data_IF_624256939539
#
_entry.id   IF_624256939539
#
_cell.length_a   1.000
_cell.length_b   1.000
_cell.length_c   1.000
_cell.angle_alpha   90.00
_cell.angle_beta   90.00
_cell.angle_gamma   90.00
#
_symmetry.space_group_name_H-M   'P 1'
#
loop_
_entity.id
_entity.type
_entity.pdbx_description
1 polymer ?
#
# COMPACT_ATOMS: atom_id res chain seq x y z
N UNK A 1 15.63 -2.83 13.09
CA UNK A 1 16.55 -2.89 13.75
C UNK A 1 17.45 -1.25 13.39
N UNK A 2 17.89 -1.13 14.94
CA UNK A 2 19.19 -0.31 15.09
C UNK A 2 20.22 -0.35 14.65
N UNK A 3 21.42 0.38 14.60
CA UNK A 3 22.94 -0.04 14.68
C UNK A 3 23.46 -0.85 15.93
N UNK A 4 22.92 -0.47 16.80
CA UNK A 4 23.10 -1.59 17.95
C UNK A 4 22.50 -3.14 17.31
N UNK A 5 22.08 -3.70 16.47
CA UNK A 5 21.29 -4.68 16.08
C UNK A 5 22.46 -5.35 15.28
N UNK A 6 23.25 -4.63 14.78
CA UNK A 6 23.81 -5.05 13.29
C UNK A 6 24.99 -6.81 13.99
N UNK A 7 25.42 -6.74 15.01
CA UNK A 7 26.36 -7.66 15.83
C UNK A 7 24.99 -8.94 15.93
N UNK A 8 24.36 -9.35 16.27
CA UNK A 8 23.09 -10.06 16.60
C UNK A 8 22.35 -10.23 15.17
N UNK A 9 22.35 -9.19 14.24
CA UNK A 9 21.70 -9.61 12.85
C UNK A 9 22.68 -10.59 11.99
N UNK A 10 23.95 -9.99 11.69
CA UNK A 10 24.99 -10.73 11.07
C UNK A 10 25.60 -12.30 11.90
N UNK A 11 24.99 -12.51 13.20
CA UNK A 11 25.36 -13.77 13.48
C UNK A 11 24.30 -14.68 13.24
N UNK A 12 23.01 -14.11 13.20
CA UNK A 12 21.84 -15.10 13.07
C UNK A 12 21.79 -15.26 11.69
N UNK A 13 22.55 -14.21 10.76
CA UNK A 13 22.48 -14.20 8.93
C UNK A 13 23.72 -15.40 8.75
N UNK A 14 24.50 -15.44 9.47
CA UNK A 14 25.80 -16.47 9.41
C UNK A 14 25.50 -18.01 9.45
N UNK A 15 24.77 -17.79 10.94
CA UNK A 15 24.35 -18.78 11.25
C UNK A 15 23.21 -19.51 10.36
N UNK A 16 22.89 -18.56 9.74
CA UNK A 16 21.39 -19.43 8.53
C UNK A 16 22.00 -19.97 7.40
N UNK A 17 22.67 -18.77 6.97
CA UNK A 17 23.53 -19.61 5.44
C UNK A 17 24.85 -20.74 5.69
N UNK A 18 25.30 -20.21 6.95
CA UNK A 18 26.07 -21.46 7.07
C UNK A 18 25.18 -22.81 7.29
N UNK A 19 24.05 -23.22 7.21
CA UNK A 19 23.08 -24.35 6.88
C UNK A 19 23.52 -24.66 5.79
N UNK A 20 22.97 -23.96 4.53
CA UNK A 20 23.35 -23.70 3.09
C UNK A 20 24.96 -23.79 2.52
N UNK A 21 25.83 -24.09 3.66
CA UNK A 21 27.17 -24.03 3.01
C UNK A 21 28.26 -22.59 2.44
N UNK A 22 27.05 -21.55 2.60
CA UNK A 22 27.45 -20.46 1.94
C UNK A 22 28.06 -19.10 3.29
N UNK A 23 29.73 -18.48 2.83
CA UNK A 23 29.71 -18.35 3.74
C UNK A 23 29.30 -16.50 3.05
N UNK A 24 28.95 -15.42 3.83
CA UNK A 24 28.50 -14.25 4.12
C UNK A 24 30.00 -13.13 3.99
N UNK A 25 30.41 -12.31 2.73
CA UNK A 25 30.57 -11.20 2.93
C UNK A 25 30.72 -10.11 3.53
N UNK A 26 31.10 -9.03 4.35
CA UNK A 26 30.84 -8.09 4.65
C UNK A 26 29.84 -7.02 3.60
N UNK A 27 30.37 -7.34 2.36
CA UNK A 27 29.42 -6.52 1.38
C UNK A 27 27.94 -6.85 1.50
N UNK A 28 28.05 -8.29 1.09
CA UNK A 28 26.49 -9.24 1.55
C UNK A 28 25.67 -8.79 2.28
N UNK A 29 26.99 -8.52 3.45
CA UNK A 29 25.73 -8.38 5.09
C UNK A 29 25.58 -6.70 5.32
N UNK A 30 26.30 -5.83 4.53
CA UNK A 30 25.44 -4.76 4.67
C UNK A 30 24.24 -4.97 3.26
N UNK A 31 24.09 -5.49 2.77
CA UNK A 31 22.80 -5.23 1.52
C UNK A 31 21.49 -6.11 2.09
N UNK A 32 21.56 -7.07 2.91
CA UNK A 32 20.57 -8.01 3.36
C UNK A 32 20.60 -6.67 4.88
N UNK A 33 21.62 -5.96 5.46
CA UNK A 33 21.01 -5.25 6.53
C UNK A 33 19.65 -4.37 6.42
N UNK A 34 20.36 -3.43 5.23
CA UNK A 34 19.70 -2.30 4.60
C UNK A 34 18.37 -2.89 4.05
N UNK A 35 18.59 -4.01 3.24
CA UNK A 35 17.11 -4.40 2.83
C UNK A 35 16.15 -4.80 3.82
N UNK A 36 16.44 -5.05 5.28
CA UNK A 36 15.69 -6.24 6.57
C UNK A 36 15.45 -4.95 7.85
N UNK A 37 15.96 -3.86 7.90
CA UNK A 37 16.42 -2.82 8.60
C UNK A 37 14.82 -2.23 9.35
N UNK A 38 14.15 -2.38 8.32
CA UNK A 38 12.77 -2.03 9.17
C UNK A 38 12.02 -2.60 10.35
N UNK A 39 12.62 -4.29 9.88
CA UNK A 39 11.86 -5.41 10.94
C UNK A 39 13.19 -5.09 12.28
N UNK A 40 12.21 -5.64 13.53
CA UNK A 40 13.45 -6.15 14.63
C UNK A 40 13.82 -7.60 14.44
N UNK A 41 15.39 -7.76 15.24
CA UNK A 41 15.36 -9.14 15.28
C UNK A 41 14.90 -10.38 15.46
N UNK A 42 14.19 -10.18 16.16
CA UNK A 42 13.10 -11.25 16.75
C UNK A 42 12.05 -11.54 15.97
N UNK A 43 11.20 -10.56 15.15
CA UNK A 43 10.76 -11.28 13.68
C UNK A 43 11.34 -11.49 12.53
N UNK A 44 12.85 -11.22 12.49
CA UNK A 44 14.05 -11.94 11.36
C UNK A 44 14.33 -13.24 12.04
N UNK A 45 14.20 -13.67 13.31
CA UNK A 45 14.95 -15.17 13.61
C UNK A 45 14.00 -15.05 13.42
N UNK A 46 12.44 -15.12 13.71
CA UNK A 46 11.11 -16.16 13.79
C UNK A 46 11.09 -16.82 12.09
N UNK A 47 10.99 -15.69 11.09
CA UNK A 47 11.17 -15.70 9.69
C UNK A 47 12.38 -16.74 9.20
N UNK A 48 13.72 -16.23 9.87
CA UNK A 48 14.79 -17.47 9.17
C UNK A 48 14.56 -18.88 9.32
N UNK A 49 14.22 -18.97 11.02
CA UNK A 49 13.85 -20.10 11.40
C UNK A 49 13.05 -21.30 10.73
N UNK A 50 11.59 -19.81 10.46
CA UNK A 50 10.78 -20.74 9.55
C UNK A 50 11.29 -20.91 7.63
N UNK A 51 11.76 -20.46 7.39
CA UNK A 51 12.57 -20.58 5.95
C UNK A 51 13.35 -21.93 6.09
N UNK A 52 14.09 -22.01 6.90
CA UNK A 52 15.07 -22.95 7.00
C UNK A 52 14.28 -24.65 7.38
N UNK A 53 13.03 -24.25 7.63
CA UNK A 53 12.14 -25.40 7.77
C UNK A 53 10.73 -25.82 7.29
N UNK A 54 11.06 -24.98 6.05
CA UNK A 54 9.81 -24.96 4.82
C UNK A 54 10.61 -26.41 4.05
N UNK A 55 9.44 -27.49 3.98
CA UNK A 55 10.05 -28.11 3.05
C UNK A 55 10.37 -28.15 1.86
N UNK A 56 9.66 -26.99 1.07
CA UNK A 56 9.52 -27.14 -0.45
C UNK A 56 10.80 -26.00 -0.87
N UNK A 57 10.86 -24.88 -0.43
CA UNK A 57 11.29 -23.91 -0.52
C UNK A 57 12.84 -23.86 0.04
N UNK A 58 12.79 -24.16 1.44
CA UNK A 58 13.61 -24.29 2.52
C UNK A 58 15.00 -25.21 2.16
N UNK A 59 15.04 -25.53 1.13
CA UNK A 59 16.27 -26.38 0.40
C UNK A 59 17.10 -25.27 -0.14
N UNK A 60 16.84 -24.62 -0.37
CA UNK A 60 17.55 -23.02 -1.27
C UNK A 60 17.51 -22.26 -0.52
N UNK A 61 19.14 -21.47 -0.74
CA UNK A 61 19.43 -20.49 0.46
C UNK A 61 18.30 -18.90 0.26
N UNK A 62 17.92 -18.15 1.08
CA UNK A 62 16.93 -17.29 0.96
C UNK A 62 17.43 -16.17 0.37
N UNK A 63 16.55 -15.36 -0.12
CA UNK A 63 17.31 -14.13 -0.66
C UNK A 63 16.04 -12.97 0.26
N UNK A 64 16.66 -11.87 0.26
CA UNK A 64 15.78 -10.82 1.21
C UNK A 64 14.66 -10.85 1.16
N UNK A 65 14.35 -10.85 0.13
CA UNK A 65 12.75 -10.92 -0.61
C UNK A 65 12.00 -12.02 0.22
N UNK A 66 12.42 -12.97 -0.02
CA UNK A 66 11.77 -14.37 0.95
C UNK A 66 12.23 -13.77 2.25
N UNK A 67 12.54 -13.79 3.22
CA UNK A 67 12.38 -13.20 4.62
C UNK A 67 11.36 -12.27 4.79
N UNK A 68 11.44 -11.11 3.92
CA UNK A 68 10.40 -10.41 4.09
C UNK A 68 9.11 -10.88 3.94
N UNK A 69 8.68 -11.90 2.80
CA UNK A 69 7.76 -13.02 2.77
C UNK A 69 7.07 -13.43 3.71
N UNK A 70 8.03 -14.08 4.29
CA UNK A 70 8.28 -14.87 5.40
C UNK A 70 7.33 -14.03 7.30
N UNK A 71 7.93 -12.76 6.91
CA UNK A 71 7.43 -11.96 7.63
C UNK A 71 5.83 -11.08 7.25
N UNK A 72 5.88 -10.67 6.15
CA UNK A 72 4.56 -9.72 5.91
C UNK A 72 3.64 -11.30 5.20
N UNK A 73 3.86 -12.16 4.97
CA UNK A 73 3.01 -12.95 4.36
C UNK A 73 3.59 -12.51 2.12
N UNK A 74 2.95 -13.28 1.49
CA UNK A 74 3.16 -13.03 0.37
C UNK A 74 2.17 -11.70 0.06
N UNK A 75 2.53 -10.83 -1.34
CA UNK A 75 1.85 -10.08 -1.64
C UNK A 75 0.30 -10.58 -1.78
N UNK A 76 0.26 -11.62 -2.22
CA UNK A 76 -0.55 -12.06 -2.53
C UNK A 76 -1.84 -12.13 -1.63
N UNK A 77 -1.26 -12.83 -0.42
CA UNK A 77 -2.09 -12.54 1.33
C UNK A 77 -2.26 -11.33 1.51
N UNK A 78 -1.55 -10.39 1.63
CA UNK A 78 -1.72 -9.06 2.03
C UNK A 78 -2.85 -8.45 1.49
N UNK A 79 -2.85 -9.05 -0.34
CA UNK A 79 -3.81 -8.24 -0.45
C UNK A 79 -5.50 -8.61 -0.27
N UNK A 80 -5.53 -10.05 -0.33
CA UNK A 80 -6.46 -10.32 0.21
C UNK A 80 -6.80 -10.04 1.16
N UNK A 81 -6.15 -10.13 2.25
CA UNK A 81 -6.67 -9.70 3.49
C UNK A 81 -6.91 -7.85 3.74
N UNK A 82 -6.58 -6.82 3.08
CA UNK A 82 -6.39 -5.77 2.11
C UNK A 82 -8.21 -5.69 1.97
N UNK A 83 -8.25 -6.73 1.22
CA UNK A 83 -10.04 -6.79 0.87
C UNK A 83 -10.46 -6.59 1.56
N UNK A 84 -10.53 -8.03 2.13
CA UNK A 84 -10.86 -8.69 3.33
C UNK A 84 -11.61 -7.60 4.30
N UNK A 85 -10.57 -6.55 4.88
CA UNK A 85 -10.94 -5.35 5.67
C UNK A 85 -11.76 -4.59 4.42
N UNK A 86 -11.93 -4.15 3.84
CA UNK A 86 -12.39 -3.01 2.63
C UNK A 86 -13.77 -3.97 2.58
N UNK A 87 -14.28 -4.91 2.14
CA UNK A 87 -15.62 -5.72 2.00
C UNK A 87 -16.25 -5.11 3.22
N UNK A 88 -15.62 -6.22 4.51
CA UNK A 88 -16.73 -5.90 5.31
C UNK A 88 -16.40 -4.45 5.79
N UNK A 89 -15.69 -3.27 5.75
CA UNK A 89 -15.97 -1.92 5.93
C UNK A 89 -17.42 -1.99 4.80
N UNK A 90 -17.32 -2.17 4.29
CA UNK A 90 -18.78 -1.80 2.83
C UNK A 90 -19.66 -2.20 3.28
N UNK A 91 -19.98 -3.52 4.26
CA UNK A 91 -20.96 -4.12 4.72
C UNK A 91 -21.47 -3.86 6.00
N UNK A 92 -20.42 -3.59 6.87
CA UNK A 92 -20.40 -3.03 8.27
C UNK A 92 -20.80 -1.24 8.01
N UNK A 93 -20.28 -0.57 7.60
CA UNK A 93 -20.33 0.97 7.71
C UNK A 93 -21.29 1.62 6.38
N UNK A 94 -20.75 0.66 4.97
CA UNK A 94 -21.65 1.42 3.95
C UNK A 94 -21.19 2.79 3.54
N UNK A 95 -21.54 3.20 2.41
CA UNK A 95 -21.50 4.39 1.66
C UNK A 95 -21.39 5.88 2.51
N UNK A 96 -22.02 6.00 3.36
CA UNK A 96 -22.78 7.03 4.02
C UNK A 96 -21.38 7.87 4.72
N UNK A 97 -20.55 6.67 5.43
CA UNK A 97 -19.87 7.51 5.83
C UNK A 97 -18.22 7.69 5.60
N UNK A 98 -17.63 8.72 5.89
CA UNK A 98 -16.32 8.56 5.61
C UNK A 98 -15.50 7.98 6.42
N UNK A 99 -14.34 7.32 5.64
CA UNK A 99 -13.12 6.06 5.99
C UNK A 99 -11.90 6.16 6.04
N UNK A 100 -11.20 6.02 7.24
CA UNK A 100 -10.16 5.75 7.51
C UNK A 100 -8.92 4.51 7.62
N UNK A 101 -8.64 3.63 6.45
CA UNK A 101 -7.29 3.36 6.74
C UNK A 101 -6.31 2.95 7.40
N UNK A 102 -6.08 1.87 7.73
CA UNK A 102 -4.93 2.04 8.42
C UNK A 102 -3.48 1.51 7.60
N UNK A 103 -3.97 1.50 6.04
CA UNK A 103 -2.96 1.09 5.35
C UNK A 103 -3.30 2.17 3.92
N UNK A 104 -2.16 2.73 3.49
CA UNK A 104 -2.31 4.06 2.46
C UNK A 104 -2.15 3.45 0.96
N UNK A 105 -2.06 2.31 1.19
CA UNK A 105 -2.14 1.39 -0.18
C UNK A 105 -3.75 0.94 -0.72
N UNK A 106 -4.71 1.07 0.53
CA UNK A 106 -5.87 0.81 0.67
C UNK A 106 -6.32 2.15 -0.19
N UNK A 107 -6.55 3.10 0.60
CA UNK A 107 -7.10 4.71 0.24
C UNK A 107 -6.43 4.84 -1.34
N UNK A 108 -4.99 4.57 -1.84
CA UNK A 108 -4.73 4.98 -3.11
C UNK A 108 -5.53 4.31 -4.02
N UNK A 109 -5.93 2.72 -3.61
CA UNK A 109 -6.49 1.67 -4.93
C UNK A 109 -7.90 2.36 -4.94
N UNK A 110 -8.34 2.22 -3.35
CA UNK A 110 -10.20 3.01 -3.70
C UNK A 110 -10.00 4.00 -4.12
N UNK A 111 -9.48 5.23 -4.59
CA UNK A 111 -9.28 6.57 -5.03
C UNK A 111 -8.87 6.25 -6.78
N UNK A 112 -8.29 5.08 -7.02
CA UNK A 112 -7.91 4.72 -8.51
C UNK A 112 -9.07 3.70 -8.91
N UNK A 113 -10.05 2.99 -8.33
CA UNK A 113 -11.17 2.57 -8.22
C UNK A 113 -12.46 3.59 -8.84
N UNK A 114 -12.44 5.01 -8.41
CA UNK A 114 -13.86 5.94 -8.18
C UNK A 114 -13.99 6.40 -6.58
N UNK A 115 -13.48 5.96 -6.01
CA UNK A 115 -13.61 6.24 -4.55
C UNK A 115 -14.60 5.42 -3.52
N UNK A 116 -14.68 6.05 -2.38
CA UNK A 116 -15.40 4.99 -1.47
C UNK A 116 -16.88 4.78 -1.76
N UNK A 117 -17.37 6.39 -2.06
CA UNK A 117 -18.86 6.00 -2.40
C UNK A 117 -19.27 5.37 -3.55
N UNK A 118 -17.93 5.32 -4.47
CA UNK A 118 -18.89 4.85 -5.49
C UNK A 118 -18.90 3.06 -5.12
N UNK A 119 -17.35 2.30 -4.65
CA UNK A 119 -17.40 1.03 -4.00
C UNK A 119 -18.28 0.21 -3.36
N UNK A 120 -18.61 1.12 -2.41
CA UNK A 120 -19.42 0.87 -1.42
C UNK A 120 -20.58 1.16 -1.33
N UNK A 121 -21.11 1.43 -2.76
CA UNK A 121 -22.84 1.93 -3.04
C UNK A 121 -22.80 0.94 -4.41
N UNK A 122 -21.49 -0.55 -4.79
CA UNK A 122 -21.67 -1.31 -5.13
C UNK A 122 -23.27 -2.22 -4.63
N UNK A 123 -24.52 -2.56 -5.60
CA UNK A 123 -25.31 -3.00 -4.75
C UNK A 123 -25.99 -4.64 -4.94
N UNK A 124 -24.39 -5.27 -6.31
CA UNK A 124 -24.60 -6.67 -6.01
C UNK A 124 -23.51 -7.39 -5.64
N UNK A 125 -23.74 -8.56 -5.18
CA UNK A 125 -22.45 -9.48 -5.16
C UNK A 125 -21.34 -9.42 -6.27
N UNK A 126 -21.90 -10.32 -7.53
CA UNK A 126 -21.39 -10.40 -8.51
C UNK A 126 -20.63 -9.15 -9.03
N UNK A 127 -21.17 -7.89 -9.13
CA UNK A 127 -19.92 -6.79 -8.96
C UNK A 127 -19.05 -6.02 -8.11
N UNK A 128 -19.22 -6.82 -6.87
CA UNK A 128 -18.57 -6.33 -5.39
C UNK A 128 -17.63 -8.11 -5.72
N UNK A 129 -18.02 -8.87 -6.25
CA UNK A 129 -16.30 -9.68 -7.16
C UNK A 129 -15.79 -8.95 -7.47
N UNK A 130 -16.06 -8.94 -8.62
CA UNK A 130 -15.36 -8.10 -9.74
C UNK A 130 -14.49 -7.12 -9.34
N UNK A 131 -15.36 -5.90 -8.38
CA UNK A 131 -14.43 -4.95 -8.04
C UNK A 131 -13.47 -5.75 -6.91
N UNK A 132 -13.38 -6.60 -5.98
CA UNK A 132 -12.17 -7.11 -5.46
C UNK A 132 -11.53 -7.54 -6.00
N UNK A 133 -11.76 -8.62 -7.34
CA UNK A 133 -10.62 -9.33 -7.98
C UNK A 133 -10.13 -7.76 -8.62
N UNK A 134 -10.18 -6.49 -9.10
CA UNK A 134 -9.05 -5.57 -9.40
C UNK A 134 -8.85 -5.01 -7.92
N UNK A 135 -9.39 -4.98 -7.30
CA UNK A 135 -8.58 -4.12 -6.38
C UNK A 135 -7.36 -4.85 -5.64
N UNK A 136 -7.73 -6.28 -5.55
CA UNK A 136 -6.35 -7.38 -5.28
C UNK A 136 -5.29 -7.32 -6.30
N UNK A 137 -5.56 -6.90 -7.92
CA UNK A 137 -4.46 -6.89 -8.92
C UNK A 137 -4.00 -5.92 -8.27
N UNK A 138 -4.56 -4.04 -8.20
CA UNK A 138 -4.16 -3.30 -8.02
C UNK A 138 -3.08 -2.88 -6.87
N UNK A 139 -3.55 -3.25 -5.57
CA UNK A 139 -3.18 -3.50 -4.33
C UNK A 139 -2.03 -4.26 -4.29
N UNK A 140 -1.55 -5.37 -5.31
CA UNK A 140 -0.54 -6.26 -5.82
C UNK A 140 1.15 -5.06 -6.25
N UNK A 141 0.42 -4.50 -7.38
CA UNK A 141 1.26 -3.84 -8.02
C UNK A 141 1.62 -2.95 -7.01
N UNK A 142 0.73 -1.68 -6.31
CA UNK A 142 1.41 -1.22 -5.49
C UNK A 142 2.30 -1.62 -4.22
N UNK A 143 2.41 -2.92 -3.54
CA UNK A 143 2.89 -3.61 -3.05
C UNK A 143 4.34 -4.09 -3.36
N UNK A 144 4.23 -4.82 -4.86
CA UNK A 144 5.13 -4.83 -5.23
C UNK A 144 6.05 -3.70 -5.68
N UNK A 145 5.79 -2.65 -5.59
CA UNK A 145 6.23 -0.90 -6.01
C UNK A 145 6.90 -0.57 -4.46
N UNK A 146 6.91 -1.21 -3.61
CA UNK A 146 7.29 -0.55 -2.30
C UNK A 146 6.33 -0.25 -1.84
N UNK A 147 5.35 0.57 -2.56
CA UNK A 147 3.84 0.85 -1.46
C UNK A 147 3.76 2.31 -2.31
N UNK A 148 2.94 3.22 -1.67
CA UNK A 148 2.55 4.32 -2.46
C UNK A 148 3.07 5.87 -1.96
N UNK A 149 3.05 6.79 -2.62
CA UNK A 149 3.81 8.08 -2.51
C UNK A 149 2.76 9.42 -2.49
N UNK A 150 1.81 8.86 -3.16
CA UNK A 150 0.45 10.04 -3.17
C UNK A 150 -0.90 9.23 -2.85
N UNK A 151 -1.77 9.67 -1.84
CA UNK A 151 -2.95 8.76 -1.41
C UNK A 151 -3.61 9.98 -0.76
N UNK A 152 -5.24 9.75 -0.54
CA UNK A 152 -5.87 10.33 0.26
C UNK A 152 -5.47 10.23 1.39
N UNK A 153 -5.63 11.27 2.84
CA UNK A 153 -5.97 10.80 3.88
C UNK A 153 -6.73 10.14 4.61
N UNK A 154 -8.17 10.27 4.38
CA UNK A 154 -9.50 9.25 4.11
C UNK A 154 -10.24 9.62 2.98
N UNK A 155 -11.06 8.72 2.75
CA UNK A 155 -12.10 8.36 1.97
C UNK A 155 -13.37 9.02 2.07
N UNK A 156 -13.68 10.05 1.09
CA UNK A 156 -15.33 10.99 1.64
C UNK A 156 -16.27 10.06 1.49
N UNK A 157 -17.31 9.75 2.33
CA UNK A 157 -18.67 9.24 2.15
C UNK A 157 -19.87 10.46 1.86
N UNK A 158 -20.85 9.61 1.70
CA UNK A 158 -21.91 10.34 0.95
C UNK A 158 -22.44 11.60 1.80
N UNK A 159 -22.79 11.65 3.06
CA UNK A 159 -23.21 12.63 4.22
C UNK A 159 -21.96 14.06 4.11
N UNK A 160 -20.23 13.09 3.98
CA UNK A 160 -19.95 14.44 3.85
C UNK A 160 -19.81 15.09 2.72
N UNK A 161 -19.59 14.09 1.57
CA UNK A 161 -20.26 15.03 -0.09
C UNK A 161 -21.45 15.37 -0.48
N UNK A 162 -22.21 14.95 0.43
CA UNK A 162 -23.76 16.36 0.70
C UNK A 162 -23.37 17.48 1.13
N UNK A 163 -22.72 17.61 2.14
CA UNK A 163 -22.67 18.37 3.20
C UNK A 163 -21.82 19.37 2.24
N UNK A 164 -20.68 19.51 2.23
CA UNK A 164 -19.65 19.90 0.92
C UNK A 164 -20.01 20.68 0.01
N UNK A 165 -21.19 19.71 -1.36
CA UNK A 165 -21.90 20.76 -2.26
C UNK A 165 -22.95 21.62 -1.34
N UNK A 166 -23.53 21.26 -0.27
CA UNK A 166 -24.66 22.49 0.30
C UNK A 166 -23.35 23.49 1.17
N UNK A 167 -22.18 23.47 1.34
CA UNK A 167 -21.68 24.91 1.87
C UNK A 167 -21.71 24.71 3.41
N UNK A 168 -22.16 23.03 4.37
CA UNK A 168 -22.14 22.71 5.57
C UNK A 168 -21.50 22.05 5.91
N UNK A 169 -19.89 22.03 5.51
CA UNK A 169 -18.73 21.38 5.44
C UNK A 169 -17.99 21.92 6.91
N UNK A 170 -18.54 22.91 7.53
CA UNK A 170 -17.90 23.42 9.21
C UNK A 170 -17.89 22.04 10.22
N UNK A 171 -18.92 21.10 9.73
CA UNK A 171 -18.52 19.95 10.98
C UNK A 171 -18.91 18.45 10.22
N UNK A 172 -17.75 17.99 9.33
CA UNK A 172 -18.09 16.47 9.08
C UNK A 172 -18.31 15.77 9.99
N UNK A 173 -19.42 15.02 9.17
CA UNK A 173 -19.75 13.49 10.26
C UNK A 173 -18.02 12.67 10.64
N UNK A 174 -18.35 11.82 11.92
CA UNK A 174 -17.41 11.64 12.45
C UNK A 174 -16.73 10.33 11.82
N UNK A 175 -15.17 10.63 11.64
CA UNK A 175 -14.50 9.59 10.50
C UNK A 175 -13.99 8.41 10.92
N UNK A 176 -14.75 7.33 10.40
CA UNK A 176 -14.60 5.76 10.87
C UNK A 176 -13.16 5.25 10.45
N UNK A 177 -12.68 5.20 11.97
CA UNK A 177 -11.10 4.88 11.76
C UNK A 177 -11.22 3.07 11.56
N UNK A 178 -10.37 2.55 10.01
CA UNK A 178 -10.53 0.80 10.22
C UNK A 178 -9.10 0.67 10.31
N UNK A 179 -9.32 -0.87 10.84
CA UNK A 179 -8.23 -1.11 11.18
C UNK A 179 -7.23 -1.14 12.87
N UNK A 180 -6.22 -1.03 12.69
CA UNK A 180 -4.98 -0.23 13.97
C UNK A 180 -5.30 1.53 14.33
N UNK A 181 -5.87 1.96 14.93
CA UNK A 181 -6.02 3.52 15.26
C UNK A 181 -5.00 4.19 14.90
N UNK A 182 -3.80 4.29 15.17
CA UNK A 182 -2.92 4.55 15.81
C UNK A 182 -2.48 4.75 14.03
N UNK A 183 -2.21 3.99 13.28
CA UNK A 183 -1.50 3.66 11.86
C UNK A 183 -2.86 4.12 11.02
N UNK A 184 -4.11 4.37 11.06
CA UNK A 184 -5.21 5.17 10.10
C UNK A 184 -5.06 6.64 10.84
N UNK A 185 -5.05 6.83 11.90
CA UNK A 185 -4.19 8.24 12.04
C UNK A 185 -3.26 8.81 11.88
N UNK A 186 -2.33 7.96 11.37
CA UNK A 186 -1.06 8.26 10.62
C UNK A 186 -1.28 8.69 9.31
N UNK A 187 -1.95 7.51 8.49
CA UNK A 187 -2.39 7.70 7.26
C UNK A 187 -3.15 9.02 6.97
N UNK A 188 -4.00 9.46 8.00
CA UNK A 188 -4.88 10.72 7.58
C UNK A 188 -3.89 12.08 7.55
N UNK A 189 -2.77 11.53 8.99
CA UNK A 189 -2.06 12.75 8.32
C UNK A 189 -1.17 13.03 7.57
N UNK A 190 -0.45 11.82 6.88
CA UNK A 190 0.20 11.63 5.70
C UNK A 190 -0.46 12.17 4.28
N UNK A 191 -1.11 11.72 4.17
CA UNK A 191 -2.52 11.47 2.83
C UNK A 191 -2.23 13.37 2.35
N UNK A 192 -2.58 13.58 1.43
CA UNK A 192 -2.96 14.54 0.91
C UNK A 192 -4.23 15.16 0.22
N UNK A 193 -4.57 16.21 0.08
CA UNK A 193 -5.69 16.43 -0.59
C UNK A 193 -5.89 16.74 -2.05
N UNK A 194 -4.59 16.48 -2.76
CA UNK A 194 -4.41 16.80 -3.82
C UNK A 194 -4.56 15.67 -5.04
N UNK A 195 -5.05 16.47 -6.37
CA UNK A 195 -5.51 15.36 -7.57
C UNK A 195 -3.95 14.67 -7.43
N UNK A 196 -4.18 13.74 -7.68
CA UNK A 196 -2.98 12.43 -7.96
C UNK A 196 -2.77 12.62 -9.82
N UNK A 197 -3.71 13.03 -10.51
CA UNK A 197 -3.39 13.31 -11.66
C UNK A 197 -3.59 14.85 -11.82
N UNK A 198 -2.44 15.56 -12.25
CA UNK A 198 -2.73 17.03 -12.56
C UNK A 198 -3.59 17.32 -13.78
N UNK A 199 -4.65 17.37 -13.49
CA UNK A 199 -5.95 17.96 -14.97
C UNK A 199 -5.78 19.52 -14.69
N UNK A 200 -5.24 19.91 -16.14
CA UNK A 200 -5.60 21.86 -16.27
C UNK A 200 -6.12 22.04 -17.21
N UNK A 201 -6.88 22.66 -17.18
CA UNK A 201 -8.17 23.12 -17.93
C UNK A 201 -7.38 24.56 -18.95
N UNK A 202 -7.44 24.12 -20.47
CA UNK A 202 -7.07 25.46 -21.35
C UNK A 202 -8.65 26.13 -21.53
N UNK A 203 -8.28 27.65 -21.68
CA UNK A 203 -9.86 28.83 -21.93
C UNK A 203 -9.85 28.54 -23.28
N UNK A 204 -9.04 28.08 -24.26
CA UNK A 204 -9.55 27.67 -25.32
C UNK A 204 -8.31 26.38 -26.27
N UNK A 205 -8.99 25.78 -27.34
CA UNK A 205 -8.01 25.18 -28.21
C UNK A 205 -7.24 25.98 -29.06
N UNK A 206 -7.92 26.58 -29.37
CA UNK A 206 -7.02 27.86 -30.56
C UNK A 206 -5.83 28.25 -29.19
N UNK A 207 -5.98 28.90 -28.23
CA UNK A 207 -4.72 29.12 -27.13
C UNK A 207 -3.57 28.44 -26.77
N UNK A 208 -3.90 26.97 -27.11
CA UNK A 208 -3.01 26.29 -26.79
C UNK A 208 -2.37 25.74 -28.29
N UNK A 209 -2.92 26.03 -29.21
CA UNK A 209 -2.20 25.91 -30.79
C UNK A 209 -1.39 26.55 -31.16
N UNK A 210 -1.76 27.81 -30.58
CA UNK A 210 -0.72 29.15 -30.63
C UNK A 210 0.55 29.20 -29.55
N UNK A 211 -0.04 28.65 -28.76
CA UNK A 211 1.44 28.18 -27.96
C UNK A 211 2.27 26.83 -28.22
N UNK A 212 1.69 26.08 -28.62
CA UNK A 212 1.99 24.52 -29.34
C UNK A 212 2.93 25.27 -30.38
N UNK A 213 2.53 26.39 -31.63
CA UNK A 213 3.31 26.51 -32.33
C UNK A 213 4.46 27.32 -31.78
N UNK A 214 5.17 27.75 -30.65
CA UNK A 214 6.29 28.21 -30.08
C UNK A 214 7.04 27.17 -29.80
N UNK A 215 6.39 26.11 -29.23
CA UNK A 215 7.41 25.05 -28.53
C UNK A 215 6.80 23.90 -29.26
N UNK A 216 8.17 23.75 -30.67
CA UNK A 216 8.04 22.34 -31.77
C UNK A 216 7.62 20.94 -31.25
N UNK A 217 7.57 20.52 -32.59
CA UNK A 217 7.24 18.51 -32.37
C UNK A 217 7.35 18.05 -31.44
N UNK A 218 5.95 17.32 -31.30
CA UNK A 218 6.16 15.70 -30.03
C UNK A 218 7.52 14.49 -30.52
N UNK A 219 8.03 14.29 -29.73
CA UNK A 219 8.49 13.37 -30.11
C UNK A 219 8.17 12.04 -30.64
N UNK A 220 9.13 11.45 -31.71
CA UNK A 220 7.99 10.21 -32.29
C UNK A 220 8.68 9.31 -31.58
N UNK A 221 7.44 8.61 -31.47
CA UNK A 221 7.32 7.49 -30.49
C UNK A 221 8.49 5.71 -31.56
#
# INVERSE_FOLDING_TARGET
MQESDKKDFAQLFQGVMAVYGKDMTQALLRIWFAALKEYDVPALTSAFTAWVQNPDEGRFPPKPGDIRRMIEGSTGDRALMAWTKVDRTIRQVGSNYSVAFDDPVIHRVIEDMGGWIRLASIGTEKDLEFAGQEFVKRFRAFALAGGVSQFPGYLIGVAEADNNAKGYGGKPPALRLIGDEKRAARVVKLGGTQPTLAISGATSVAALIERGSEQGRLPAQ
#
